data_IF_716850645342
#
_entry.id   IF_716850645342
#
_cell.length_a   1.000
_cell.length_b   1.000
_cell.length_c   1.000
_cell.angle_alpha   90.00
_cell.angle_beta   90.00
_cell.angle_gamma   90.00
#
_symmetry.space_group_name_H-M   'P 1'
#
loop_
_entity.id
_entity.type
_entity.pdbx_description
1 polymer ?
#
# COMPACT_ATOMS: atom_id res chain seq x y z
N UNK A 1 -3.89 -33.70 -0.14
CA UNK A 1 -3.55 -32.50 -0.11
C UNK A 1 -4.30 -31.06 -0.07
N UNK A 2 -3.54 -30.79 0.79
CA UNK A 2 -4.26 -29.75 1.76
C UNK A 2 -4.56 -28.38 0.83
N UNK A 3 -5.82 -28.33 0.83
CA UNK A 3 -6.58 -27.07 0.00
C UNK A 3 -5.90 -25.64 0.91
N UNK A 4 -4.71 -25.35 0.66
CA UNK A 4 -4.29 -24.20 1.87
C UNK A 4 -5.11 -23.31 1.56
N UNK A 5 -5.95 -22.76 2.68
CA UNK A 5 -6.59 -21.59 2.38
C UNK A 5 -6.18 -20.00 1.83
N UNK A 6 -6.30 -19.45 0.68
CA UNK A 6 -6.07 -18.86 0.25
C UNK A 6 -6.35 -17.34 1.08
N UNK A 7 -5.39 -16.88 1.69
CA UNK A 7 -5.53 -15.29 2.55
C UNK A 7 -5.87 -14.56 1.40
N UNK A 8 -6.78 -14.24 0.60
CA UNK A 8 -6.61 -12.72 -0.23
C UNK A 8 -6.43 -11.73 0.41
N UNK A 9 -5.28 -11.21 1.18
CA UNK A 9 -5.07 -10.13 1.79
C UNK A 9 -3.74 -9.63 1.00
N UNK A 10 -3.14 -8.25 1.99
CA UNK A 10 -1.81 -7.72 1.64
C UNK A 10 -1.25 -7.26 2.65
N UNK A 11 0.00 -7.52 2.57
CA UNK A 11 0.74 -6.55 4.17
C UNK A 11 1.95 -6.17 2.98
N UNK A 12 2.48 -4.91 3.57
CA UNK A 12 3.56 -4.37 3.02
C UNK A 12 3.80 -3.45 4.44
N UNK A 13 5.29 -3.65 4.43
CA UNK A 13 6.23 -2.95 5.48
C UNK A 13 6.60 -1.39 4.31
N UNK A 14 6.88 -0.39 5.43
CA UNK A 14 7.35 0.60 4.83
C UNK A 14 8.63 1.03 5.19
N UNK A 15 9.39 1.69 4.94
CA UNK A 15 11.04 1.75 4.96
C UNK A 15 11.31 3.17 4.59
N UNK A 16 11.90 4.28 5.59
CA UNK A 16 12.12 5.26 5.25
C UNK A 16 13.52 5.69 4.91
N UNK A 17 13.75 5.81 3.52
CA UNK A 17 15.38 6.05 3.59
C UNK A 17 16.04 7.86 3.60
N UNK A 18 16.88 8.02 3.81
CA UNK A 18 17.17 9.63 3.81
C UNK A 18 18.55 9.30 4.00
N UNK A 19 19.61 10.23 3.31
CA UNK A 19 21.00 11.01 3.64
C UNK A 19 21.15 10.59 5.14
N UNK A 20 21.84 10.27 5.29
CA UNK A 20 22.21 9.90 7.47
C UNK A 20 22.33 11.95 7.69
N UNK A 21 21.49 11.97 9.08
CA UNK A 21 22.12 13.41 9.29
C UNK A 21 21.27 14.25 9.19
N UNK A 22 19.73 14.14 9.81
CA UNK A 22 19.33 15.21 10.80
C UNK A 22 18.05 14.25 11.33
N UNK A 23 17.89 14.33 12.54
CA UNK A 23 16.78 13.67 13.46
C UNK A 23 16.48 15.24 13.44
N UNK A 24 15.82 16.02 12.95
CA UNK A 24 14.97 17.41 13.57
C UNK A 24 13.81 16.61 14.10
N UNK A 25 13.57 16.87 15.73
CA UNK A 25 12.15 16.54 15.94
C UNK A 25 11.33 18.06 15.70
N UNK A 26 10.66 18.12 14.92
CA UNK A 26 9.93 19.16 14.30
C UNK A 26 9.05 18.86 15.09
N UNK A 27 8.62 19.19 15.57
CA UNK A 27 7.07 18.65 16.34
C UNK A 27 5.84 20.09 15.91
N UNK A 28 5.72 19.54 14.76
CA UNK A 28 4.55 20.29 14.16
C UNK A 28 3.63 19.29 14.56
N UNK A 29 2.65 20.15 15.49
CA UNK A 29 1.54 19.80 16.04
C UNK A 29 0.61 19.28 15.07
N UNK A 30 0.45 18.22 14.84
CA UNK A 30 -0.59 17.38 13.59
C UNK A 30 -1.94 17.01 14.09
N UNK A 31 -2.83 17.92 13.77
CA UNK A 31 -4.33 17.76 13.40
C UNK A 31 -4.72 16.61 12.95
N UNK A 32 -4.82 15.48 13.65
CA UNK A 32 -5.19 14.51 12.98
C UNK A 32 -6.48 13.85 12.27
N UNK A 33 -6.97 15.23 11.20
CA UNK A 33 -8.45 15.26 10.68
C UNK A 33 -8.05 14.42 9.24
N UNK A 34 -8.00 13.16 9.05
CA UNK A 34 -7.66 12.12 8.10
C UNK A 34 -7.49 10.91 8.60
N UNK A 35 -7.01 10.68 9.52
CA UNK A 35 -6.27 9.17 9.39
C UNK A 35 -7.49 8.13 9.95
N UNK A 36 -8.14 7.81 9.04
CA UNK A 36 -8.48 6.22 9.37
C UNK A 36 -8.23 5.21 10.43
N UNK A 37 -8.56 4.43 10.73
CA UNK A 37 -7.82 3.14 11.07
C UNK A 37 -7.16 2.00 10.29
N UNK A 38 -6.44 1.41 10.69
CA UNK A 38 -5.81 0.50 9.61
C UNK A 38 -6.91 -0.57 9.40
N UNK A 39 -7.12 -0.74 8.17
CA UNK A 39 -8.40 -1.91 7.53
C UNK A 39 -9.01 -1.20 7.19
N UNK A 40 -9.60 0.22 7.00
CA UNK A 40 -10.46 0.80 6.86
C UNK A 40 -10.16 1.86 5.21
N UNK A 41 -11.09 1.27 4.41
CA UNK A 41 -11.15 1.95 2.88
C UNK A 41 -11.44 3.35 3.41
N UNK A 42 -10.56 4.11 2.67
CA UNK A 42 -10.52 5.67 2.41
C UNK A 42 -9.66 6.13 2.17
N UNK A 43 -9.01 7.36 1.67
CA UNK A 43 -7.70 8.28 1.49
C UNK A 43 -7.34 8.61 2.75
N UNK A 44 -6.14 7.88 2.34
CA UNK A 44 -5.26 7.79 3.55
C UNK A 44 -4.28 8.95 3.43
N UNK A 45 -3.65 9.69 4.11
CA UNK A 45 -2.03 10.67 4.23
C UNK A 45 -1.57 9.94 5.37
N UNK A 46 -0.71 8.78 5.33
CA UNK A 46 0.10 8.71 6.17
C UNK A 46 1.57 9.16 6.12
N UNK A 47 2.11 10.13 6.77
CA UNK A 47 3.18 10.71 7.25
C UNK A 47 4.22 9.86 7.79
N UNK A 48 5.25 9.61 7.20
CA UNK A 48 5.61 7.53 7.54
C UNK A 48 7.16 8.43 8.37
N UNK A 49 7.15 7.61 9.08
CA UNK A 49 8.15 7.21 10.56
C UNK A 49 8.51 6.08 9.89
N UNK A 50 7.59 5.28 8.95
CA UNK A 50 7.48 3.63 8.66
C UNK A 50 7.00 2.98 8.64
N UNK A 51 6.23 2.20 8.79
CA UNK A 51 5.49 1.08 9.44
C UNK A 51 4.67 0.17 8.56
N UNK A 52 3.23 -0.48 8.70
CA UNK A 52 2.51 -1.42 8.30
C UNK A 52 1.66 -0.76 7.29
N UNK A 53 1.53 -1.03 5.98
CA UNK A 53 0.20 -1.21 5.27
C UNK A 53 -0.09 -2.24 5.31
N UNK A 54 -1.78 -2.71 5.32
CA UNK A 54 -2.28 -4.04 5.15
C UNK A 54 -3.84 -3.38 4.43
N UNK A 55 -4.42 -4.24 3.35
CA UNK A 55 -5.40 -4.68 3.12
C UNK A 55 -6.81 -4.33 4.14
N UNK A 56 -7.88 -3.86 3.44
CA UNK A 56 -8.82 -3.69 4.11
C UNK A 56 -9.34 -5.28 4.79
N UNK A 57 -10.05 -5.10 6.03
CA UNK A 57 -10.64 -6.07 6.55
C UNK A 57 -9.29 -7.46 7.02
N UNK A 58 -7.66 -7.03 6.79
CA UNK A 58 -7.07 -7.86 6.99
C UNK A 58 -6.91 -7.98 9.15
N UNK A 59 -6.84 -9.18 9.62
CA UNK A 59 -6.15 -10.66 9.41
C UNK A 59 -7.16 -11.29 8.10
N UNK A 60 -8.74 -11.02 7.93
CA UNK A 60 -9.37 -11.92 7.14
C UNK A 60 -9.05 -11.06 5.70
N UNK A 61 -9.75 -12.00 4.61
CA UNK A 61 -10.05 -11.64 3.77
C UNK A 61 -10.42 -10.54 2.85
N UNK A 62 -9.99 -9.57 2.44
CA UNK A 62 -10.48 -8.60 1.65
C UNK A 62 -11.44 -8.24 1.27
N UNK A 63 -12.45 -7.07 1.50
CA UNK A 63 -14.26 -6.98 0.59
C UNK A 63 -14.25 -6.85 -0.86
N UNK A 64 -14.44 -7.65 -1.29
CA UNK A 64 -15.19 -7.31 -2.62
C UNK A 64 -15.60 -5.75 -2.93
N UNK A 65 -15.70 -5.44 -4.31
CA UNK A 65 -16.35 -3.94 -4.97
C UNK A 65 -15.47 -2.95 -3.77
N UNK A 66 -14.68 -3.03 -3.65
CA UNK A 66 -13.80 -2.23 -3.18
C UNK A 66 -12.72 -1.52 -3.72
N UNK A 67 -12.47 0.11 -3.29
CA UNK A 67 -11.63 0.95 -4.00
C UNK A 67 -11.11 1.81 -2.73
N UNK A 68 -9.63 1.60 -2.76
CA UNK A 68 -9.09 2.43 -1.22
C UNK A 68 -7.82 2.83 -1.92
N UNK A 69 -7.94 4.52 -1.46
CA UNK A 69 -6.21 4.95 -2.08
C UNK A 69 -5.66 5.93 -1.00
N UNK A 70 -4.85 5.36 -1.10
CA UNK A 70 -3.22 5.32 0.06
C UNK A 70 -2.56 6.55 -0.58
N UNK A 71 -2.12 8.06 0.07
CA UNK A 71 -1.14 8.72 0.15
C UNK A 71 0.06 8.61 0.95
N UNK A 72 1.33 7.75 0.85
CA UNK A 72 2.30 7.64 1.62
C UNK A 72 3.43 9.07 1.66
N UNK A 73 3.57 9.74 2.93
CA UNK A 73 4.63 10.86 2.31
C UNK A 73 5.42 10.61 3.39
N UNK A 74 6.88 10.63 3.01
CA UNK A 74 8.14 10.85 3.99
C UNK A 74 8.60 11.78 4.05
N UNK A 75 9.22 12.28 5.36
CA UNK A 75 9.71 13.43 5.25
C UNK A 75 10.09 14.28 4.20
N UNK A 76 11.03 15.44 3.75
CA UNK A 76 11.12 16.24 3.14
C UNK A 76 12.77 15.46 2.65
N UNK A 77 12.80 15.31 1.74
CA UNK A 77 14.39 14.73 1.11
C UNK A 77 14.59 13.50 0.86
N UNK A 78 13.77 12.39 1.89
CA UNK A 78 13.44 11.31 2.03
C UNK A 78 12.90 10.18 0.81
N UNK A 79 12.70 8.92 0.65
CA UNK A 79 12.55 8.03 -0.14
C UNK A 79 11.80 7.49 0.71
N UNK A 80 10.86 6.41 -0.01
CA UNK A 80 9.98 5.34 0.56
C UNK A 80 10.38 3.89 -0.54
N UNK A 81 10.78 3.10 0.82
CA UNK A 81 10.74 1.87 0.20
C UNK A 81 9.39 1.01 1.09
N UNK A 82 8.85 0.30 -0.23
CA UNK A 82 7.40 -0.39 -0.39
C UNK A 82 7.39 -1.93 -0.51
N UNK A 83 7.80 -2.94 0.74
CA UNK A 83 7.90 -4.07 0.99
C UNK A 83 6.79 -4.79 0.73
N UNK A 84 6.72 -5.94 -0.02
CA UNK A 84 5.51 -6.91 0.20
C UNK A 84 5.80 -8.37 0.93
N UNK A 85 4.86 -8.48 1.61
CA UNK A 85 5.26 -9.64 2.68
C UNK A 85 4.99 -10.88 2.08
N UNK A 86 5.62 -12.35 2.18
CA UNK A 86 5.46 -13.41 0.97
C UNK A 86 4.09 -14.19 1.25
N UNK A 87 3.34 -13.46 2.08
CA UNK A 87 1.96 -13.81 2.14
C UNK A 87 1.09 -12.89 1.78
N UNK A 88 1.58 -12.49 0.73
CA UNK A 88 0.57 -12.02 -0.52
C UNK A 88 0.14 -12.19 -1.13
N UNK A 89 -1.27 -11.95 -0.95
CA UNK A 89 -2.41 -12.64 -2.20
C UNK A 89 -3.85 -11.85 -2.55
N UNK A 90 -3.53 -11.78 -3.98
CA UNK A 90 -4.84 -10.81 -5.14
C UNK A 90 -5.38 -11.52 -5.88
N UNK A 91 -6.20 -11.65 -6.00
CA UNK A 91 -7.03 -12.73 -6.88
C UNK A 91 -6.02 -12.30 -8.54
N UNK A 92 -5.86 -13.39 -8.98
CA UNK A 92 -5.04 -13.49 -10.32
C UNK A 92 -5.96 -13.46 -11.87
N UNK A 93 -5.71 -11.98 -12.46
CA UNK A 93 -6.18 -12.57 -13.58
C UNK A 93 -4.96 -11.62 -14.47
N UNK A 94 -5.46 -11.68 -15.94
CA UNK A 94 -4.50 -11.35 -17.07
C UNK A 94 -4.20 -9.63 -16.85
N UNK A 95 -2.99 -8.91 -16.52
CA UNK A 95 -2.50 -8.24 -16.70
C UNK A 95 -3.47 -7.40 -15.62
N UNK A 96 -4.17 -8.02 -14.40
CA UNK A 96 -4.23 -7.58 -13.14
C UNK A 96 -5.80 -6.69 -13.46
N UNK A 97 -6.36 -7.11 -14.17
CA UNK A 97 -7.21 -6.39 -14.76
C UNK A 97 -8.31 -6.51 -13.41
N UNK A 98 -8.87 -7.37 -12.78
CA UNK A 98 -9.65 -7.53 -11.53
C UNK A 98 -9.14 -6.99 -10.73
N UNK A 99 -8.88 -7.70 -9.63
CA UNK A 99 -8.31 -7.12 -8.11
C UNK A 99 -6.92 -6.95 -8.78
N UNK A 100 -6.32 -6.10 -8.26
CA UNK A 100 -5.33 -5.46 -7.92
C UNK A 100 -5.02 -4.47 -7.06
N UNK A 101 -3.41 -4.27 -6.65
CA UNK A 101 -2.62 -2.85 -6.18
C UNK A 101 -2.01 -2.44 -7.18
N UNK A 102 -2.04 -1.02 -7.45
CA UNK A 102 -1.51 -0.02 -8.58
C UNK A 102 -0.54 1.32 -7.76
N UNK A 103 0.42 0.84 -7.74
CA UNK A 103 1.72 1.83 -6.96
C UNK A 103 1.90 3.33 -8.09
N UNK A 104 1.81 4.00 -7.60
CA UNK A 104 2.53 5.11 -9.07
C UNK A 104 3.60 5.94 -7.66
N UNK A 105 4.43 6.83 -8.32
CA UNK A 105 5.61 7.73 -8.18
C UNK A 105 5.19 9.01 -8.08
N UNK A 106 4.22 9.21 -6.69
CA UNK A 106 4.35 10.59 -7.06
C UNK A 106 2.73 10.59 -5.88
N UNK A 107 2.13 12.13 -5.09
CA UNK A 107 1.34 11.97 -4.17
C UNK A 107 -0.38 11.97 -5.33
N UNK A 108 -0.51 11.36 -6.65
CA UNK A 108 -1.68 11.71 -7.00
C UNK A 108 -2.10 11.10 -8.26
N UNK A 109 -3.36 9.94 -8.38
CA UNK A 109 -3.72 8.91 -9.75
C UNK A 109 -2.97 9.50 -10.82
N UNK A 110 -2.65 10.51 -11.21
CA UNK A 110 -2.09 10.71 -12.50
C UNK A 110 -0.30 10.67 -12.24
N UNK A 111 0.31 10.23 -11.68
CA UNK A 111 1.41 9.96 -11.48
C UNK A 111 2.25 9.16 -11.30
N UNK A 112 3.29 8.72 -12.39
CA UNK A 112 4.00 7.84 -13.02
C UNK A 112 3.87 6.46 -12.46
N UNK A 113 3.69 5.21 -13.27
CA UNK A 113 2.83 4.11 -12.76
C UNK A 113 4.77 2.99 -12.04
N UNK A 114 4.47 3.12 -11.35
CA UNK A 114 5.93 1.79 -10.95
C UNK A 114 5.41 0.53 -11.13
N UNK A 115 3.88 -0.08 -10.80
CA UNK A 115 3.14 -1.31 -11.06
C UNK A 115 1.86 -1.30 -10.95
N UNK A 116 1.46 -2.68 -11.29
CA UNK A 116 0.46 -2.93 -10.92
C UNK A 116 0.76 -4.52 -11.12
N UNK A 117 -0.15 -5.09 -9.78
CA UNK A 117 0.10 -6.57 -9.61
C UNK A 117 -1.23 -6.87 -8.88
N UNK A 118 -0.90 -8.00 -8.96
CA UNK A 118 -1.92 -8.98 -8.87
C UNK A 118 -1.24 -10.57 -8.04
N UNK A 119 -2.16 -11.83 -7.90
CA UNK A 119 -1.60 -13.23 -7.54
C UNK A 119 -1.49 -13.22 -6.76
N UNK A 120 -0.62 -14.40 -6.56
CA UNK A 120 0.31 -15.07 -4.88
C UNK A 120 1.72 -14.87 -4.87
N UNK A 121 2.65 -14.11 -5.68
CA UNK A 121 3.53 -13.92 -6.14
C UNK A 121 4.11 -12.26 -5.32
N UNK A 122 5.13 -12.47 -4.50
CA UNK A 122 4.98 -11.36 -4.16
C UNK A 122 5.63 -10.20 -4.84
N UNK A 123 5.06 -8.64 -5.14
CA UNK A 123 5.77 -7.93 -6.07
C UNK A 123 7.38 -7.79 -5.82
N UNK A 124 8.22 -7.25 -6.16
CA UNK A 124 9.25 -6.59 -6.12
C UNK A 124 9.27 -5.70 -5.37
N UNK A 125 10.90 -4.89 -4.74
CA UNK A 125 10.87 -4.29 -3.89
C UNK A 125 10.63 -3.08 -4.68
N UNK A 126 9.56 -1.86 -3.98
CA UNK A 126 9.60 -0.81 -4.96
C UNK A 126 10.05 0.57 -4.06
N UNK A 127 11.05 1.61 -4.52
CA UNK A 127 11.68 2.54 -4.26
C UNK A 127 10.75 3.70 -4.70
N UNK A 128 10.64 4.74 -4.09
CA UNK A 128 9.68 6.15 -5.05
C UNK A 128 10.93 6.96 -5.12
N UNK A 129 11.03 7.94 -6.38
CA UNK A 129 11.88 9.11 -6.76
C UNK A 129 11.79 9.71 -5.70
N UNK A 130 11.32 10.18 -4.88
CA UNK A 130 10.89 11.32 -4.02
C UNK A 130 10.13 10.57 -2.69
N UNK A 131 9.46 11.87 -1.98
CA UNK A 131 8.84 12.05 -0.89
C UNK A 131 7.62 10.62 -0.91
N UNK A 132 7.08 11.07 -2.10
CA UNK A 132 5.31 10.42 -1.97
C UNK A 132 5.35 9.15 -2.48
N UNK A 133 4.22 8.14 -2.40
CA UNK A 133 3.92 7.02 -2.82
C UNK A 133 2.71 7.12 -3.33
N UNK A 134 1.75 6.93 -4.21
CA UNK A 134 0.14 6.71 -4.27
C UNK A 134 -0.12 5.57 -4.76
N UNK A 135 -1.13 4.53 -4.08
CA UNK A 135 -0.92 3.18 -3.65
C UNK A 135 -3.09 3.82 -4.10
N UNK A 136 -3.12 2.68 -4.89
CA UNK A 136 -4.88 2.11 -5.27
C UNK A 136 -5.18 0.94 -5.38
N UNK A 137 -5.85 0.55 -4.01
CA UNK A 137 -6.21 -0.79 -4.02
C UNK A 137 -7.78 -1.24 -4.89
N UNK A 138 -7.71 -2.20 -5.16
CA UNK A 138 -9.08 -1.97 -5.96
C UNK A 138 -9.67 -3.59 -6.29
N UNK A 139 -10.90 -3.79 -5.67
CA UNK A 139 -11.37 -5.15 -5.56
C UNK A 139 -12.36 -5.17 -6.94
N UNK A 140 -13.22 -6.46 -7.55
CA UNK A 140 -14.38 -6.60 -8.26
C UNK A 140 -15.48 -6.99 -7.50
N UNK A 141 -16.30 -7.24 -8.13
CA UNK A 141 -17.58 -8.00 -7.34
C UNK A 141 -17.49 -9.33 -7.38
N UNK A 142 -16.28 -10.63 -7.62
CA UNK A 142 -16.81 -12.22 -7.46
C UNK A 142 -16.30 -12.12 -5.99
N UNK A 143 -17.03 -12.61 -5.57
CA UNK A 143 -16.55 -13.35 -4.46
C UNK A 143 -15.45 -13.93 -4.21
N UNK A 144 -14.39 -13.85 -3.94
CA UNK A 144 -13.07 -15.16 -3.64
C UNK A 144 -13.04 -16.42 -3.36
N UNK A 145 -13.74 -17.06 -3.72
CA UNK A 145 -13.71 -18.39 -3.21
C UNK A 145 -12.91 -19.09 -2.16
#
# INVERSE_FOLDING_TARGET
MVHGHSFHHVVASLLILGLSGATRKDTAAKNNSGVKPAGQCGTWVKEAEGGIFTSPNYPNKYPPTTECVYILEAPPRQCIDLHFEENYSIESSWECKFDNIEVRDGPFGFSPILGRYCGQHSPPDIRSSGRYLWIKFVTDGELEA
#
